data_IF_000412388529
#
_entry.id   IF_000412388529
#
_cell.length_a   1.000
_cell.length_b   1.000
_cell.length_c   1.000
_cell.angle_alpha   90.00
_cell.angle_beta   90.00
_cell.angle_gamma   90.00
#
_symmetry.space_group_name_H-M   'P 1'
#
loop_
_entity.id
_entity.type
_entity.pdbx_description
1 polymer ?
#
# COMPACT_ATOMS: atom_id res chain seq x y z
N UNK A 1 -1.25 17.67 -45.08
CA UNK A 1 -1.37 17.17 -43.68
C UNK A 1 -2.04 17.66 -43.21
N UNK A 2 -3.80 17.02 -42.47
CA UNK A 2 -4.55 17.84 -41.35
C UNK A 2 -4.25 17.88 -40.65
N UNK A 3 -4.08 18.90 -39.46
CA UNK A 3 -3.38 18.73 -37.74
C UNK A 3 -3.80 17.60 -37.32
N UNK A 4 -4.95 16.97 -37.46
CA UNK A 4 -5.75 15.82 -36.42
C UNK A 4 -4.72 14.67 -37.03
N UNK A 5 -4.00 14.33 -38.14
CA UNK A 5 -3.34 13.34 -37.91
C UNK A 5 -1.74 13.31 -37.55
N UNK A 6 -1.22 14.72 -37.77
CA UNK A 6 -0.28 14.92 -36.78
C UNK A 6 0.02 14.53 -35.13
N UNK A 7 -0.89 15.03 -34.76
CA UNK A 7 -1.45 15.19 -33.24
C UNK A 7 -1.36 13.40 -32.79
N UNK A 8 -2.05 12.91 -33.85
CA UNK A 8 -2.77 11.10 -33.78
C UNK A 8 -0.93 10.50 -33.94
N UNK A 9 -0.40 10.83 -34.82
CA UNK A 9 1.03 9.87 -34.56
C UNK A 9 1.76 10.37 -33.61
N UNK A 10 2.05 11.45 -32.74
CA UNK A 10 2.51 11.88 -31.78
C UNK A 10 1.95 11.33 -30.80
N UNK A 11 0.72 11.02 -30.02
CA UNK A 11 0.26 10.40 -28.98
C UNK A 11 -0.04 8.29 -29.50
N UNK A 12 0.14 8.23 -30.60
CA UNK A 12 -0.31 7.10 -31.68
C UNK A 12 0.76 6.19 -30.76
N UNK A 13 2.48 6.22 -30.52
CA UNK A 13 3.04 5.15 -29.86
C UNK A 13 2.71 4.93 -28.09
N UNK A 14 2.23 6.18 -27.24
CA UNK A 14 2.21 6.04 -26.36
C UNK A 14 0.60 5.08 -25.86
N UNK A 15 0.12 5.77 -26.69
CA UNK A 15 -1.49 4.60 -26.99
C UNK A 15 -1.61 3.40 -27.15
N UNK A 16 -0.53 3.39 -27.97
CA UNK A 16 -0.43 1.70 -28.51
C UNK A 16 0.03 0.65 -27.36
N UNK A 17 1.36 1.34 -26.71
CA UNK A 17 1.68 0.72 -25.30
C UNK A 17 1.03 0.38 -24.49
N UNK A 18 -0.15 1.02 -24.09
CA UNK A 18 -0.82 1.21 -23.26
C UNK A 18 -2.20 0.45 -23.77
N UNK A 19 -2.38 0.23 -24.44
CA UNK A 19 -3.27 -0.32 -25.23
C UNK A 19 -2.64 -2.24 -25.43
N UNK A 20 -1.68 -2.01 -25.54
CA UNK A 20 -1.27 -3.48 -25.61
C UNK A 20 -0.68 -3.87 -23.95
N UNK A 21 0.16 -3.23 -23.56
CA UNK A 21 0.54 -4.10 -22.48
C UNK A 21 -0.42 -3.73 -21.30
N UNK A 22 -1.32 -2.85 -20.89
CA UNK A 22 -2.47 -2.80 -19.72
C UNK A 22 -3.59 -3.11 -20.01
N UNK A 23 -4.15 -2.51 -21.24
CA UNK A 23 -5.77 -2.49 -21.59
C UNK A 23 -6.44 -4.50 -22.17
N UNK A 24 -5.29 -4.95 -23.04
CA UNK A 24 -5.12 -6.23 -23.41
C UNK A 24 -5.29 -7.24 -22.22
N UNK A 25 -4.37 -7.13 -21.67
CA UNK A 25 -4.14 -8.14 -20.41
C UNK A 25 -5.10 -8.05 -19.33
N UNK A 26 -5.79 -6.41 -19.07
CA UNK A 26 -7.05 -6.13 -18.23
C UNK A 26 -8.53 -6.76 -18.87
N UNK A 27 -8.13 -6.31 -20.09
CA UNK A 27 -9.85 -7.04 -20.65
C UNK A 27 -9.63 -8.52 -21.10
N UNK A 28 -8.73 -9.28 -21.18
CA UNK A 28 -8.74 -10.46 -21.35
C UNK A 28 -9.01 -11.38 -19.44
N UNK A 29 -8.18 -10.25 -18.77
CA UNK A 29 -8.42 -11.14 -17.01
C UNK A 29 -10.21 -10.65 -16.64
N UNK A 30 -10.72 -9.58 -17.24
CA UNK A 30 -11.81 -9.56 -17.04
C UNK A 30 -12.81 -10.75 -17.79
N UNK A 31 -12.33 -10.15 -19.46
CA UNK A 31 -13.69 -11.43 -19.69
C UNK A 31 -13.00 -13.13 -18.65
N UNK A 32 -11.68 -13.19 -18.40
CA UNK A 32 -11.12 -14.64 -18.31
C UNK A 32 -11.92 -15.04 -16.57
N UNK A 33 -12.32 -13.54 -15.90
CA UNK A 33 -13.10 -14.13 -14.83
C UNK A 33 -14.77 -14.46 -14.64
N UNK A 34 -15.23 -14.32 -16.11
CA UNK A 34 -16.13 -15.15 -16.29
C UNK A 34 -16.45 -16.09 -17.54
N UNK A 35 -15.33 -16.81 -17.64
CA UNK A 35 -15.29 -17.84 -18.73
C UNK A 35 -14.78 -18.75 -18.36
N UNK A 36 -14.85 -19.91 -18.17
CA UNK A 36 -14.22 -21.77 -17.67
C UNK A 36 -14.07 -22.17 -18.63
N UNK A 37 -13.29 -23.13 -19.13
CA UNK A 37 -13.42 -24.41 -19.87
C UNK A 37 -14.51 -25.20 -19.54
N UNK A 38 -15.39 -25.03 -21.15
CA UNK A 38 -16.21 -25.72 -21.53
C UNK A 38 -17.71 -24.93 -20.52
N UNK A 39 -17.46 -23.71 -20.47
CA UNK A 39 -18.71 -22.87 -19.91
C UNK A 39 -18.58 -21.13 -20.66
N UNK A 40 -19.18 -21.00 -21.69
CA UNK A 40 -19.13 -19.31 -22.05
C UNK A 40 -19.28 -18.15 -21.14
N UNK A 41 -20.27 -18.65 -19.66
CA UNK A 41 -20.51 -17.59 -18.55
C UNK A 41 -20.52 -18.43 -17.44
N UNK A 42 -19.59 -18.09 -16.43
CA UNK A 42 -19.83 -18.62 -15.16
C UNK A 42 -19.22 -17.53 -14.09
N UNK A 43 -19.67 -17.82 -12.93
CA UNK A 43 -19.46 -16.81 -11.86
C UNK A 43 -18.95 -17.59 -10.51
N UNK A 44 -18.53 -18.89 -10.73
CA UNK A 44 -17.98 -20.18 -10.02
C UNK A 44 -16.77 -19.33 -9.14
N UNK A 45 -15.90 -18.80 -9.87
CA UNK A 45 -14.35 -17.60 -9.52
C UNK A 45 -15.29 -17.10 -8.66
N UNK A 46 -16.39 -16.12 -8.48
CA UNK A 46 -16.56 -15.07 -7.52
C UNK A 46 -17.07 -15.87 -6.61
N UNK A 47 -17.76 -17.24 -6.36
CA UNK A 47 -18.03 -17.73 -5.14
C UNK A 47 -17.16 -18.06 -4.76
N UNK A 48 -16.03 -19.16 -5.05
CA UNK A 48 -15.10 -19.43 -4.57
C UNK A 48 -14.13 -18.75 -3.65
N UNK A 49 -14.02 -17.06 -4.59
CA UNK A 49 -13.25 -16.05 -4.16
C UNK A 49 -13.96 -15.78 -2.68
N UNK A 50 -15.61 -15.43 -2.41
CA UNK A 50 -15.96 -15.03 -1.30
C UNK A 50 -16.25 -15.81 -0.63
N UNK A 51 -16.14 -17.19 -0.99
CA UNK A 51 -15.83 -18.39 0.24
C UNK A 51 -14.43 -18.29 0.96
N UNK A 52 -13.60 -17.81 0.61
CA UNK A 52 -12.37 -18.21 0.83
C UNK A 52 -11.43 -16.56 1.58
N UNK A 53 -11.69 -15.64 0.70
CA UNK A 53 -11.08 -14.63 0.75
C UNK A 53 -11.89 -13.20 1.14
N UNK A 54 -13.56 -13.93 1.85
CA UNK A 54 -14.10 -12.42 2.35
C UNK A 54 -13.65 -11.49 3.52
N UNK A 55 -13.17 -12.16 4.09
CA UNK A 55 -12.34 -11.95 5.48
C UNK A 55 -11.60 -11.20 5.21
N UNK A 56 -10.29 -11.50 4.19
CA UNK A 56 -9.33 -10.89 3.92
C UNK A 56 -9.52 -9.67 2.98
N UNK A 57 -10.61 -9.74 1.86
CA UNK A 57 -10.92 -7.99 1.24
C UNK A 57 -11.95 -7.55 2.64
N UNK A 58 -12.57 -7.34 3.39
CA UNK A 58 -12.96 -6.82 4.34
C UNK A 58 -11.57 -6.18 5.63
N UNK A 59 -10.79 -7.06 5.72
CA UNK A 59 -9.72 -6.59 6.39
C UNK A 59 -8.96 -5.31 5.87
N UNK A 60 -8.65 -6.04 4.16
CA UNK A 60 -7.85 -5.39 3.73
C UNK A 60 -8.55 -3.77 3.70
N UNK A 61 -9.78 -3.82 3.15
CA UNK A 61 -10.64 -2.60 2.98
C UNK A 61 -10.54 -1.53 4.37
N UNK A 62 -11.00 -1.84 5.48
CA UNK A 62 -11.13 -1.06 6.78
C UNK A 62 -9.29 -0.66 7.59
N UNK A 63 -8.35 -1.83 6.73
CA UNK A 63 -7.47 -1.16 7.35
C UNK A 63 -6.83 0.01 6.10
N UNK A 64 -6.93 0.36 5.36
CA UNK A 64 -6.99 1.19 3.83
C UNK A 64 -7.93 2.61 4.59
N UNK A 65 -9.10 2.11 4.89
CA UNK A 65 -10.03 3.15 5.48
C UNK A 65 -9.45 4.17 6.89
N UNK A 66 -8.94 3.08 7.48
CA UNK A 66 -8.09 3.63 8.53
C UNK A 66 -6.79 4.20 8.38
N UNK A 67 -5.98 3.55 7.55
CA UNK A 67 -4.80 4.35 7.30
C UNK A 67 -4.80 5.42 6.18
N UNK A 68 -5.93 5.46 5.97
CA UNK A 68 -6.41 7.13 4.87
C UNK A 68 -6.43 7.81 5.53
N UNK A 69 -7.71 7.76 6.57
CA UNK A 69 -8.12 8.85 7.50
C UNK A 69 -7.08 9.29 8.52
N UNK A 70 -6.02 8.08 9.17
CA UNK A 70 -4.71 8.59 9.95
C UNK A 70 -3.73 9.49 8.95
N UNK A 71 -3.53 9.03 7.63
CA UNK A 71 -2.73 10.03 6.77
C UNK A 71 -2.99 11.11 6.24
N UNK A 72 -4.84 11.42 6.41
CA UNK A 72 -5.33 12.43 5.82
C UNK A 72 -5.24 13.34 7.01
N UNK A 73 -5.65 13.40 8.23
CA UNK A 73 -5.09 14.06 9.41
C UNK A 73 -3.91 14.48 9.78
N UNK A 74 -3.41 13.24 9.51
CA UNK A 74 -1.46 13.93 10.00
C UNK A 74 -1.04 14.69 8.65
N UNK A 75 -1.17 14.49 7.29
CA UNK A 75 -0.77 14.99 6.17
C UNK A 75 -1.50 16.73 6.46
N UNK A 76 -2.70 16.58 6.76
CA UNK A 76 -3.55 18.00 6.98
C UNK A 76 -2.62 18.73 7.65
N UNK A 77 -2.43 18.07 9.16
CA UNK A 77 -2.22 18.96 10.39
C UNK A 77 -0.83 19.60 9.61
N UNK A 78 0.58 18.38 9.46
CA UNK A 78 1.50 19.29 8.66
C UNK A 78 1.77 20.26 7.70
N UNK A 79 0.69 19.70 6.73
CA UNK A 79 1.14 21.05 5.66
C UNK A 79 0.27 22.06 6.24
N UNK A 80 -0.59 22.64 7.56
CA UNK A 80 -1.07 23.37 7.89
C UNK A 80 0.32 24.20 8.65
N UNK A 81 0.84 23.62 9.35
CA UNK A 81 2.53 23.74 9.63
C UNK A 81 2.73 24.33 8.88
N UNK A 82 3.36 23.79 8.12
CA UNK A 82 4.47 24.02 7.18
C UNK A 82 3.65 25.79 6.41
N UNK A 83 2.71 25.08 5.86
CA UNK A 83 2.16 26.44 5.25
C UNK A 83 1.88 27.85 6.06
N UNK A 84 1.91 27.90 7.46
CA UNK A 84 1.65 28.76 8.31
C UNK A 84 2.52 29.08 9.00
N UNK A 85 3.67 28.17 8.95
CA UNK A 85 4.71 29.13 9.90
C UNK A 85 5.91 29.75 9.22
N UNK A 86 6.21 30.84 9.75
CA UNK A 86 7.18 31.75 9.71
C UNK A 86 8.66 30.63 9.06
N UNK A 87 8.77 30.12 9.96
CA UNK A 87 10.12 29.64 10.29
C UNK A 87 10.73 28.69 9.18
N UNK A 88 11.33 29.56 8.14
CA UNK A 88 12.07 29.07 6.72
C UNK A 88 12.45 27.61 7.12
N UNK A 89 13.86 27.89 8.10
CA UNK A 89 14.74 26.40 8.59
C UNK A 89 13.85 25.30 8.58
N UNK A 90 13.04 25.28 9.72
CA UNK A 90 11.68 23.98 9.78
C UNK A 90 11.24 23.57 8.70
N UNK A 91 10.41 24.60 7.96
CA UNK A 91 9.81 24.09 6.59
C UNK A 91 11.08 23.09 5.52
N UNK A 92 12.13 24.14 5.50
CA UNK A 92 13.46 23.26 4.65
C UNK A 92 13.69 21.63 5.08
N UNK A 93 13.72 21.40 6.23
CA UNK A 93 13.98 20.63 7.53
C UNK A 93 13.04 19.35 7.36
N UNK A 94 11.30 19.98 7.65
CA UNK A 94 10.14 18.96 7.30
C UNK A 94 10.47 18.76 5.07
N UNK A 95 10.15 19.57 4.73
CA UNK A 95 10.22 19.20 3.52
C UNK A 95 11.26 17.76 2.74
N UNK A 96 12.69 18.36 3.57
CA UNK A 96 14.01 17.14 3.41
C UNK A 96 13.71 15.63 3.73
N UNK A 97 13.03 16.06 5.19
CA UNK A 97 12.75 14.49 5.90
C UNK A 97 11.47 13.79 5.43
N UNK A 98 10.38 14.73 4.54
CA UNK A 98 9.14 13.99 4.19
C UNK A 98 9.58 13.43 2.94
N UNK A 99 10.76 13.80 1.97
CA UNK A 99 11.65 12.81 1.11
C UNK A 99 11.78 11.76 1.02
N UNK A 100 12.74 11.94 2.33
CA UNK A 100 14.13 10.59 2.74
C UNK A 100 13.16 9.26 2.47
N UNK A 101 11.58 9.13 3.00
CA UNK A 101 11.02 7.76 2.99
C UNK A 101 10.55 7.27 1.63
N UNK A 102 10.40 8.13 0.71
CA UNK A 102 10.34 7.70 -0.65
C UNK A 102 10.92 7.34 -1.66
N UNK A 103 12.40 7.41 -0.89
CA UNK A 103 13.32 6.69 -1.59
C UNK A 103 13.62 5.44 -1.01
N UNK A 104 12.86 4.76 0.07
CA UNK A 104 12.82 3.32 0.93
C UNK A 104 11.98 2.33 0.22
N UNK A 105 13.05 1.47 -0.82
CA UNK A 105 11.70 0.35 -1.05
C UNK A 105 11.33 -0.36 0.04
N UNK A 106 10.02 -0.50 -0.53
CA UNK A 106 8.82 -0.87 0.32
C UNK A 106 9.86 -2.35 1.03
N UNK A 107 10.07 -3.06 0.13
CA UNK A 107 10.89 -4.56 0.90
C UNK A 107 11.83 -4.29 1.87
N UNK A 108 12.42 -3.35 2.10
CA UNK A 108 13.48 -2.54 2.94
C UNK A 108 12.38 -1.86 4.30
N UNK A 109 11.49 -1.54 4.19
CA UNK A 109 10.37 -0.87 5.33
C UNK A 109 9.92 -2.31 5.75
N UNK A 110 9.26 -3.27 5.11
CA UNK A 110 8.66 -4.47 5.73
C UNK A 110 9.51 -5.31 6.65
N UNK A 111 11.34 -4.97 6.20
CA UNK A 111 12.09 -5.82 7.02
C UNK A 111 12.85 -4.94 8.09
N UNK A 112 12.79 -3.86 7.84
CA UNK A 112 12.59 -3.14 9.33
C UNK A 112 11.61 -3.00 10.36
N UNK A 113 10.49 -3.22 10.12
CA UNK A 113 9.67 -3.55 10.89
C UNK A 113 9.39 -4.65 11.26
N UNK A 114 9.83 -5.70 10.93
CA UNK A 114 10.18 -7.07 11.21
C UNK A 114 11.19 -7.46 12.40
N UNK A 115 12.23 -6.47 12.52
CA UNK A 115 13.29 -6.48 13.01
C UNK A 115 12.81 -5.69 13.90
N UNK A 116 12.02 -4.28 14.23
CA UNK A 116 11.47 -3.45 14.81
C UNK A 116 10.77 -3.81 16.07
N UNK A 117 9.94 -4.71 15.77
CA UNK A 117 8.77 -5.49 15.76
C UNK A 117 9.03 -6.79 16.45
N UNK A 118 10.07 -7.11 16.73
CA UNK A 118 10.47 -8.56 17.06
C UNK A 118 10.44 -8.10 18.41
N UNK A 119 10.45 -9.73 19.03
CA UNK A 119 10.37 -9.99 20.74
C UNK A 119 11.61 -9.20 21.14
N UNK A 120 12.85 -9.45 20.86
CA UNK A 120 14.21 -8.80 21.00
C UNK A 120 14.25 -7.13 20.36
N UNK A 121 13.08 -6.68 19.95
CA UNK A 121 13.59 -5.70 18.57
C UNK A 121 13.20 -4.49 19.61
N UNK A 122 14.32 -3.06 18.64
CA UNK A 122 13.89 -1.94 19.45
C UNK A 122 12.46 -1.46 20.35
N UNK A 123 11.73 -1.66 19.47
CA UNK A 123 10.21 -1.06 20.07
C UNK A 123 10.77 -1.78 21.52
N UNK A 124 10.61 -3.25 22.24
CA UNK A 124 10.47 -3.86 23.48
C UNK A 124 11.62 -3.42 24.47
N UNK A 125 12.76 -3.50 23.54
CA UNK A 125 13.83 -2.75 24.48
C UNK A 125 13.42 -1.63 24.66
N UNK A 126 12.86 -0.77 24.26
CA UNK A 126 12.90 1.06 24.39
C UNK A 126 11.38 0.96 25.25
N UNK A 127 10.50 -0.20 25.69
CA UNK A 127 9.24 -0.07 26.54
C UNK A 127 10.19 -0.78 27.61
N UNK A 128 10.81 -1.55 28.12
CA UNK A 128 11.73 -2.09 29.04
C UNK A 128 12.22 -1.07 29.61
N UNK A 129 12.90 -0.43 28.60
CA UNK A 129 13.74 0.69 29.21
C UNK A 129 12.85 1.85 29.86
N UNK A 130 11.75 1.94 29.86
CA UNK A 130 10.80 3.24 30.27
C UNK A 130 10.28 2.60 31.43
N UNK A 131 10.50 0.59 31.64
CA UNK A 131 9.64 0.36 33.07
C UNK A 131 8.03 0.22 32.53
N UNK A 132 7.85 0.15 31.74
CA UNK A 132 6.28 0.14 30.85
C UNK A 132 5.79 -1.28 30.69
N UNK A 133 6.79 -2.65 30.52
CA UNK A 133 7.05 -3.37 30.15
C UNK A 133 8.11 -4.64 30.80
N UNK A 134 7.94 -5.17 31.48
CA UNK A 134 8.66 -6.17 31.85
C UNK A 134 9.44 -7.29 30.64
N UNK A 135 10.54 -7.89 30.95
CA UNK A 135 11.74 -8.47 29.66
C UNK A 135 10.74 -9.90 29.40
N UNK A 136 10.11 -10.60 30.60
CA UNK A 136 9.42 -11.47 30.29
C UNK A 136 8.08 -11.25 29.59
N UNK A 137 7.23 -10.48 29.38
CA UNK A 137 5.93 -10.27 28.74
C UNK A 137 6.50 -9.67 27.40
N UNK A 138 7.69 -9.86 26.93
CA UNK A 138 7.89 -9.62 25.92
C UNK A 138 7.20 -10.27 24.60
N UNK A 139 6.40 -10.13 23.73
CA UNK A 139 6.37 -10.41 22.83
C UNK A 139 6.68 -9.98 21.09
N UNK A 140 6.55 -11.15 20.02
CA UNK A 140 6.59 -10.72 18.87
C UNK A 140 5.55 -9.69 18.41
N UNK A 141 5.10 -8.92 17.82
CA UNK A 141 4.26 -8.24 17.08
C UNK A 141 3.98 -8.31 15.97
N UNK A 142 4.91 -9.41 15.02
CA UNK A 142 5.32 -9.80 13.91
C UNK A 142 4.89 -10.61 13.64
N UNK A 143 4.47 -11.71 15.01
CA UNK A 143 4.77 -13.37 15.27
C UNK A 143 3.92 -14.01 13.78
N UNK A 144 4.26 -15.52 13.58
CA UNK A 144 3.89 -16.63 12.75
C UNK A 144 2.61 -16.75 13.39
N UNK A 145 2.34 -17.20 14.15
CA UNK A 145 1.02 -17.77 15.02
C UNK A 145 0.16 -16.58 14.73
N UNK A 146 0.06 -15.42 14.28
CA UNK A 146 -1.07 -14.61 13.42
C UNK A 146 -1.19 -14.70 11.93
N UNK A 147 -0.04 -15.59 11.46
CA UNK A 147 -0.16 -15.91 9.82
C UNK A 147 -0.98 -17.67 9.80
N UNK A 148 -0.99 -18.55 10.79
CA UNK A 148 -1.39 -19.63 10.90
C UNK A 148 -2.81 -19.75 12.00
N UNK A 149 -3.19 -18.79 12.04
CA UNK A 149 -4.88 -18.69 13.33
C UNK A 149 -5.53 -18.01 12.33
N UNK A 150 -5.42 -17.75 10.63
CA UNK A 150 -6.86 -17.24 10.20
C UNK A 150 -6.66 -18.03 8.66
#
# INVERSE_FOLDING_TARGET
>A
MSSSLKYLLLVAPAALMIAILFLYPLGFSLVSAFTAPGQPFTLDHFRKVYALYASDVLFSLIIVLVSVALLALIAITLSAVIALSPCRPVVRLLGFLYRLPLFIPFIVVAQMMRTFLAKNGLMNNALVAADLVTPLETLSWLGWKGIVIT
#
